data_IF_018433816667
#
_entry.id   IF_018433816667
#
_cell.length_a   1.000
_cell.length_b   1.000
_cell.length_c   1.000
_cell.angle_alpha   90.00
_cell.angle_beta   90.00
_cell.angle_gamma   90.00
#
_symmetry.space_group_name_H-M   'P 1'
#
loop_
_entity.id
_entity.type
_entity.pdbx_description
1 polymer ?
#
# COMPACT_ATOMS: atom_id res chain seq x y z
N UNK A 1 13.58 -11.71 -13.47
CA UNK A 1 14.49 -10.35 -13.69
C UNK A 1 15.69 -10.84 -14.02
N UNK A 2 16.41 -11.93 -14.28
CA UNK A 2 18.23 -11.81 -15.13
C UNK A 2 16.65 -12.29 -16.61
N UNK A 3 15.97 -12.82 -17.00
CA UNK A 3 15.34 -12.69 -18.16
C UNK A 3 15.27 -11.22 -18.53
N UNK A 4 14.55 -10.40 -18.02
CA UNK A 4 14.20 -9.06 -18.54
C UNK A 4 15.34 -7.87 -18.81
N UNK A 5 16.23 -8.39 -17.70
CA UNK A 5 17.74 -8.02 -18.07
C UNK A 5 18.42 -8.02 -18.86
N UNK A 6 18.18 -9.49 -19.83
CA UNK A 6 18.87 -9.59 -20.87
C UNK A 6 18.06 -9.29 -21.93
N UNK A 7 16.66 -9.31 -21.91
CA UNK A 7 15.76 -8.92 -22.62
C UNK A 7 16.25 -7.32 -23.40
N UNK A 8 16.16 -6.57 -22.05
CA UNK A 8 16.75 -5.19 -21.90
C UNK A 8 18.15 -5.26 -23.01
N UNK A 9 18.81 -5.78 -22.40
CA UNK A 9 20.70 -5.30 -23.01
C UNK A 9 20.63 -5.89 -24.62
N UNK A 10 19.55 -6.77 -25.03
CA UNK A 10 19.50 -7.00 -26.39
C UNK A 10 18.50 -6.10 -26.94
N UNK A 11 17.72 -5.37 -26.54
CA UNK A 11 16.50 -4.58 -27.09
C UNK A 11 15.40 -5.38 -27.75
N UNK A 12 15.60 -6.71 -26.69
CA UNK A 12 14.25 -7.94 -27.63
C UNK A 12 13.55 -8.15 -27.09
N UNK A 13 12.42 -7.26 -27.32
CA UNK A 13 11.12 -7.39 -26.64
C UNK A 13 10.93 -6.73 -25.23
N UNK A 14 12.35 -5.77 -24.78
CA UNK A 14 11.99 -4.93 -23.58
C UNK A 14 10.69 -4.39 -23.18
N UNK A 15 9.80 -4.25 -22.21
CA UNK A 15 9.53 -3.21 -22.11
C UNK A 15 9.19 -2.69 -20.25
N UNK A 16 8.94 -1.11 -20.52
CA UNK A 16 8.73 -0.77 -18.94
C UNK A 16 7.59 -1.09 -18.26
N UNK A 17 7.75 -1.79 -17.27
CA UNK A 17 6.08 -2.70 -16.34
C UNK A 17 6.11 -1.96 -14.81
N UNK A 18 5.24 -1.60 -14.41
CA UNK A 18 4.44 -0.57 -13.43
C UNK A 18 5.14 -1.73 -12.10
N UNK A 19 5.92 -0.94 -10.99
CA UNK A 19 6.04 -2.15 -10.08
C UNK A 19 7.34 -2.63 -10.18
N UNK A 20 7.85 -2.97 -11.22
CA UNK A 20 8.98 -4.16 -11.42
C UNK A 20 10.04 -3.40 -12.93
N UNK A 21 10.13 -2.92 -13.52
CA UNK A 21 11.12 -2.41 -14.07
C UNK A 21 10.59 -1.18 -14.76
N UNK A 22 12.17 -0.03 -14.95
CA UNK A 22 11.92 1.41 -16.32
C UNK A 22 13.41 1.57 -16.41
N UNK A 23 13.07 1.63 -17.72
CA UNK A 23 14.49 2.31 -18.76
C UNK A 23 13.82 3.83 -18.18
N UNK A 24 15.23 4.18 -17.80
CA UNK A 24 15.29 5.96 -17.81
C UNK A 24 15.77 6.27 -18.19
N UNK A 25 16.05 7.99 -18.68
CA UNK A 25 17.15 8.50 -19.46
C UNK A 25 17.92 9.84 -18.13
N UNK A 26 19.21 9.85 -18.44
CA UNK A 26 19.70 10.64 -17.75
C UNK A 26 18.89 12.27 -17.41
N UNK A 27 18.37 12.57 -17.92
CA UNK A 27 17.67 14.02 -17.79
C UNK A 27 16.62 13.62 -16.60
N UNK A 28 16.35 12.40 -16.81
CA UNK A 28 14.64 11.93 -15.97
C UNK A 28 15.64 11.75 -14.68
N UNK A 29 16.86 11.14 -14.26
CA UNK A 29 17.68 10.89 -13.48
C UNK A 29 18.22 12.17 -12.87
N UNK A 30 18.41 13.37 -13.57
CA UNK A 30 19.14 14.68 -12.99
C UNK A 30 17.53 15.50 -12.27
N UNK A 31 16.37 15.03 -13.02
CA UNK A 31 14.90 15.90 -12.65
C UNK A 31 14.61 14.96 -11.36
N UNK A 32 15.29 13.89 -10.98
CA UNK A 32 14.77 13.18 -10.05
C UNK A 32 15.90 13.91 -8.87
N UNK A 33 17.49 14.57 -8.78
CA UNK A 33 18.17 15.05 -7.98
C UNK A 33 19.21 14.31 -8.16
N UNK A 34 19.33 12.91 -8.89
CA UNK A 34 20.42 11.60 -9.11
C UNK A 34 19.81 10.56 -7.83
N UNK A 35 18.71 10.73 -7.28
CA UNK A 35 18.49 9.81 -6.39
C UNK A 35 17.81 8.82 -7.26
N UNK A 36 18.51 7.16 -7.15
CA UNK A 36 18.38 6.04 -7.60
C UNK A 36 17.73 5.14 -6.99
N UNK A 37 16.54 5.66 -6.17
CA UNK A 37 15.91 4.69 -5.21
C UNK A 37 14.28 4.08 -6.31
N UNK A 38 14.44 3.26 -7.09
CA UNK A 38 13.85 2.57 -7.17
C UNK A 38 12.42 2.62 -7.94
N UNK A 39 11.58 2.77 -6.74
CA UNK A 39 10.30 3.55 -6.01
C UNK A 39 9.98 4.76 -6.78
N UNK A 40 10.88 5.57 -7.41
CA UNK A 40 10.89 7.25 -7.36
C UNK A 40 10.84 6.76 -9.42
N UNK A 41 11.36 5.31 -9.99
CA UNK A 41 10.86 5.41 -11.37
C UNK A 41 10.00 4.70 -11.95
N UNK A 42 9.94 3.47 -10.79
CA UNK A 42 9.27 2.35 -11.29
C UNK A 42 7.30 1.87 -11.36
N UNK A 43 6.86 3.39 -10.81
CA UNK A 43 5.24 3.66 -10.29
C UNK A 43 5.06 2.73 -9.62
N UNK A 44 3.56 2.87 -9.74
CA UNK A 44 3.03 1.76 -8.49
C UNK A 44 2.41 0.56 -9.91
N UNK A 45 1.91 -0.57 -9.38
CA UNK A 45 0.92 -1.48 -10.21
C UNK A 45 -0.23 -0.87 -10.37
N UNK A 46 -1.10 -0.97 -11.92
CA UNK A 46 -2.36 -0.47 -11.31
C UNK A 46 -3.23 -1.39 -10.19
N UNK A 47 -3.80 -0.75 -9.20
CA UNK A 47 -4.73 -0.73 -8.41
C UNK A 47 -5.92 -1.35 -9.09
N UNK A 48 -6.55 -2.18 -9.21
CA UNK A 48 -7.85 -2.89 -9.53
C UNK A 48 -8.57 -1.57 -8.81
N UNK A 49 -9.23 -0.88 -9.47
CA UNK A 49 -10.42 -0.11 -9.14
C UNK A 49 -11.43 -0.89 -8.48
N UNK A 50 -11.98 -0.48 -7.42
CA UNK A 50 -13.14 -0.79 -6.65
C UNK A 50 -14.17 -0.54 -7.28
N UNK A 51 -14.06 0.38 -8.08
CA UNK A 51 -15.11 0.95 -8.49
C UNK A 51 -15.98 2.28 -7.59
N UNK A 52 -15.59 1.97 -6.69
CA UNK A 52 -16.08 2.85 -5.38
C UNK A 52 -15.58 3.90 -5.38
N UNK A 53 -16.05 5.79 -5.77
CA UNK A 53 -15.56 6.58 -5.07
C UNK A 53 -15.08 6.72 -4.02
N UNK A 54 -14.10 7.62 -4.02
CA UNK A 54 -12.92 8.16 -2.93
C UNK A 54 -13.74 8.89 -1.23
N UNK A 55 -14.83 9.56 -2.02
CA UNK A 55 -15.64 10.19 -0.59
C UNK A 55 -16.87 8.82 -0.09
N UNK A 56 -17.05 7.71 -0.96
CA UNK A 56 -18.27 6.65 -0.01
C UNK A 56 -17.26 5.85 0.28
N UNK A 57 -16.18 5.50 -0.52
CA UNK A 57 -14.90 4.84 0.51
C UNK A 57 -14.82 5.51 2.10
N UNK A 58 -14.04 6.25 1.78
CA UNK A 58 -14.05 6.77 3.30
C UNK A 58 -14.85 7.01 4.13
N UNK A 59 -15.93 7.12 3.91
CA UNK A 59 -17.41 7.39 4.21
C UNK A 59 -17.58 6.13 5.31
N UNK A 60 -17.68 4.75 4.54
CA UNK A 60 -17.73 3.49 5.41
C UNK A 60 -16.99 3.38 5.72
N UNK A 61 -15.73 3.48 5.72
CA UNK A 61 -14.61 2.87 6.48
C UNK A 61 -14.52 3.75 7.70
N UNK A 62 -14.87 4.94 7.56
CA UNK A 62 -14.80 5.73 8.89
C UNK A 62 -15.99 5.38 9.99
N UNK A 63 -17.12 4.67 8.99
CA UNK A 63 -18.40 3.91 9.67
C UNK A 63 -18.14 3.15 10.44
N UNK A 64 -17.19 2.12 9.50
CA UNK A 64 -17.24 0.61 10.32
C UNK A 64 -16.08 0.82 11.71
N UNK A 65 -15.02 1.31 11.34
CA UNK A 65 -14.04 2.21 12.34
C UNK A 65 -14.47 2.40 13.73
N UNK A 66 -15.88 3.17 13.63
CA UNK A 66 -16.14 3.96 15.03
C UNK A 66 -17.29 2.60 15.49
N UNK A 67 -17.36 1.75 14.74
CA UNK A 67 -18.42 0.59 15.17
C UNK A 67 -17.21 -0.04 15.81
N UNK A 68 -16.11 -0.35 14.96
CA UNK A 68 -15.23 -1.18 16.35
C UNK A 68 -14.71 -0.61 17.62
N UNK A 69 -14.52 0.38 17.39
CA UNK A 69 -14.50 1.40 18.49
C UNK A 69 -15.49 1.19 19.81
N UNK A 70 -16.87 1.24 19.36
CA UNK A 70 -17.67 1.01 20.36
C UNK A 70 -17.39 -0.18 20.85
N UNK A 71 -17.28 -1.42 19.93
CA UNK A 71 -17.23 -2.75 20.14
C UNK A 71 -16.14 -3.25 21.38
N UNK A 72 -14.68 -2.49 20.63
CA UNK A 72 -13.58 -2.68 21.49
C UNK A 72 -13.70 -1.95 23.04
N UNK A 73 -14.58 -0.87 23.04
CA UNK A 73 -14.73 -0.22 24.77
C UNK A 73 -15.42 -1.30 25.48
N UNK A 74 -16.91 -1.98 24.85
CA UNK A 74 -17.80 -2.94 25.21
C UNK A 74 -16.97 -3.75 25.82
N UNK A 75 -15.81 -4.52 24.55
CA UNK A 75 -15.22 -5.70 25.13
C UNK A 75 -14.64 -5.84 26.29
N UNK A 76 -13.75 -4.18 26.64
CA UNK A 76 -13.01 -3.81 27.57
C UNK A 76 -13.38 -3.49 28.57
N UNK A 77 -14.76 -3.35 28.94
CA UNK A 77 -15.28 -3.02 30.22
C UNK A 77 -16.03 -4.41 30.45
N UNK A 78 -16.04 -5.57 29.67
CA UNK A 78 -16.54 -7.10 29.65
C UNK A 78 -15.10 -7.70 30.48
N UNK A 79 -14.35 -7.71 29.83
CA UNK A 79 -12.93 -8.30 30.29
C UNK A 79 -12.42 -7.70 31.58
N UNK A 80 -12.83 -6.64 32.05
CA UNK A 80 -12.34 -5.81 33.44
C UNK A 80 -13.64 -6.11 34.82
N UNK A 81 -14.74 -6.38 34.07
CA UNK A 81 -15.66 -6.86 35.07
C UNK A 81 -15.38 -8.18 35.42
N UNK A 82 -14.83 -9.33 34.67
CA UNK A 82 -14.72 -10.40 34.97
C UNK A 82 -13.12 -10.46 35.53
N UNK A 83 -12.33 -10.26 35.31
CA UNK A 83 -11.30 -9.89 36.33
C UNK A 83 -11.40 -9.70 37.37
N UNK A 84 -12.18 -8.19 37.85
CA UNK A 84 -12.91 -7.78 38.86
C UNK A 84 -13.55 -8.77 40.10
N UNK A 85 -14.57 -9.62 38.70
CA UNK A 85 -15.40 -10.56 39.66
C UNK A 85 -14.21 -12.27 40.30
N UNK A 86 -12.50 -12.18 39.45
CA UNK A 86 -12.01 -12.88 39.93
C UNK A 86 -11.08 -12.59 40.88
N UNK A 87 -10.63 -11.14 41.60
CA UNK A 87 -10.36 -10.58 42.56
C UNK A 87 -8.55 -9.90 41.72
N UNK A 88 -8.85 -9.97 40.51
CA UNK A 88 -7.68 -9.09 40.02
C UNK A 88 -8.47 -7.32 39.48
N UNK A 89 -7.44 -6.30 39.54
CA UNK A 89 -8.07 -5.01 39.20
C UNK A 89 -7.17 -4.59 37.58
#
# INVERSE_FOLDING_TARGET
IADTLHTWQKSDGYEDQAAFCKSTTLEEIKDNDFVLTPGRYVGTAEQEDDGVPFAEKMQNLTALLKEQFAKSAELEAEIKKNLGGLGYE
#
